data_IF_022255220757
#
_entry.id   IF_022255220757
#
_cell.length_a   1.000
_cell.length_b   1.000
_cell.length_c   1.000
_cell.angle_alpha   90.00
_cell.angle_beta   90.00
_cell.angle_gamma   90.00
#
_symmetry.space_group_name_H-M   'P 1'
#
loop_
_entity.id
_entity.type
_entity.pdbx_description
1 polymer ?
#
# COMPACT_ATOMS: atom_id res chain seq x y z
N UNK A 1 5.06 12.54 -0.41
CA UNK A 1 4.42 10.82 -0.11
C UNK A 1 4.91 10.00 -1.59
N UNK A 2 4.77 8.62 -1.13
CA UNK A 2 5.18 8.07 -2.76
C UNK A 2 3.68 7.38 -2.86
N UNK A 3 3.50 7.26 -4.48
CA UNK A 3 2.71 6.78 -4.98
C UNK A 3 2.55 5.22 -4.65
N UNK A 4 3.62 3.99 -4.53
CA UNK A 4 3.49 3.19 -4.16
C UNK A 4 2.70 3.13 -2.81
N UNK A 5 2.86 3.79 -1.49
CA UNK A 5 2.20 3.95 -0.38
C UNK A 5 0.91 4.08 -0.64
N UNK A 6 0.57 4.77 -1.54
CA UNK A 6 -1.01 5.31 -1.81
C UNK A 6 -1.62 3.97 -2.09
N UNK A 7 -1.27 3.65 -3.41
CA UNK A 7 -1.69 2.45 -4.28
C UNK A 7 -2.00 1.30 -3.06
N UNK A 8 -0.74 1.05 -2.51
CA UNK A 8 -1.44 0.12 -1.54
C UNK A 8 -2.10 -0.02 -0.16
N UNK A 9 -2.40 1.24 0.02
CA UNK A 9 -3.70 1.50 0.81
C UNK A 9 -5.07 1.96 -0.05
N UNK A 10 -4.70 2.23 -0.94
CA UNK A 10 -6.25 1.83 -1.87
C UNK A 10 -6.30 0.79 -2.26
N UNK A 11 -5.43 -0.05 -2.06
CA UNK A 11 -5.69 -1.42 -2.66
C UNK A 11 -6.19 -2.88 -1.44
N UNK A 12 -5.96 -2.27 0.13
CA UNK A 12 -6.43 -2.48 1.18
C UNK A 12 -7.94 -2.81 1.06
N UNK A 13 -9.15 -3.17 2.18
CA UNK A 13 -10.08 -3.51 2.20
C UNK A 13 -10.64 -2.23 3.10
N UNK A 14 -12.02 -1.98 2.18
CA UNK A 14 -12.39 -0.60 2.81
C UNK A 14 -13.88 -0.79 3.20
N UNK A 15 -14.24 -2.25 3.10
CA UNK A 15 -15.35 -2.38 3.43
C UNK A 15 -15.73 -2.46 5.35
N UNK A 16 -16.51 -1.72 5.80
CA UNK A 16 -16.93 -1.91 6.79
C UNK A 16 -17.56 -3.14 7.29
N UNK A 17 -17.61 -3.74 8.57
CA UNK A 17 -18.45 -4.95 9.05
C UNK A 17 -17.84 -4.72 10.43
N UNK A 18 -19.34 -4.33 11.12
CA UNK A 18 -19.70 -4.48 12.70
C UNK A 18 -18.95 -3.29 13.17
N UNK A 19 -18.85 -1.79 12.44
CA UNK A 19 -18.22 -0.76 13.34
C UNK A 19 -16.70 -1.15 13.32
N UNK A 20 -16.17 -2.30 12.85
CA UNK A 20 -14.26 -1.77 12.63
C UNK A 20 -14.13 -0.82 12.19
N UNK A 21 -13.67 0.46 12.47
CA UNK A 21 -13.71 1.86 12.35
C UNK A 21 -12.22 1.57 12.65
N UNK A 22 -11.57 1.50 13.84
CA UNK A 22 -10.33 0.78 14.10
C UNK A 22 -9.33 0.71 13.24
N UNK A 23 -9.47 -0.39 11.89
CA UNK A 23 -8.59 -0.31 10.99
C UNK A 23 -8.39 0.25 10.38
N UNK A 24 -8.94 1.52 10.60
CA UNK A 24 -8.52 2.59 8.95
C UNK A 24 -8.16 3.47 10.02
N UNK A 25 -7.42 3.35 11.37
CA UNK A 25 -6.30 4.13 12.06
C UNK A 25 -4.96 3.42 12.04
N UNK A 26 -4.18 4.21 11.00
CA UNK A 26 -2.29 3.69 10.93
C UNK A 26 -1.38 4.30 11.24
N UNK A 27 -1.23 4.54 12.65
CA UNK A 27 -0.03 5.36 13.11
C UNK A 27 1.08 5.52 12.67
N UNK A 28 1.62 4.09 12.30
CA UNK A 28 2.71 3.73 12.07
C UNK A 28 3.14 4.43 10.07
N UNK A 29 2.34 4.95 9.50
CA UNK A 29 2.22 5.31 8.23
C UNK A 29 2.37 6.70 8.74
N UNK A 30 1.88 7.25 9.35
CA UNK A 30 1.37 8.72 10.16
C UNK A 30 2.74 9.32 10.97
N UNK A 31 3.49 8.29 11.45
CA UNK A 31 4.48 8.39 12.90
C UNK A 31 5.09 9.84 12.05
N UNK A 32 5.87 9.99 11.17
CA UNK A 32 6.60 10.94 10.89
C UNK A 32 6.47 12.59 11.38
N UNK A 33 4.83 12.54 10.85
CA UNK A 33 4.08 13.62 11.52
C UNK A 33 4.32 14.14 13.15
N UNK A 34 3.72 12.94 13.67
CA UNK A 34 3.80 12.94 15.10
C UNK A 34 5.01 13.39 15.30
N UNK A 35 6.26 12.87 15.27
CA UNK A 35 7.45 13.36 15.33
C UNK A 35 7.74 14.42 15.13
N UNK A 36 7.09 15.08 14.13
CA UNK A 36 7.74 16.76 13.42
C UNK A 36 6.83 17.19 14.40
N UNK A 37 5.53 17.19 15.28
CA UNK A 37 4.91 17.74 16.44
C UNK A 37 5.29 18.18 17.24
N UNK A 38 6.04 17.06 17.94
CA UNK A 38 6.94 16.78 19.09
C UNK A 38 8.62 17.59 19.12
N UNK A 39 8.92 17.73 17.78
CA UNK A 39 9.74 18.49 17.74
C UNK A 39 9.40 20.52 18.31
N UNK A 40 8.00 20.68 18.04
CA UNK A 40 7.82 21.85 18.69
C UNK A 40 6.56 22.11 19.83
N UNK A 41 6.45 20.87 20.28
CA UNK A 41 5.42 21.26 21.61
C UNK A 41 6.15 20.04 22.48
N UNK A 42 5.71 20.64 23.76
CA UNK A 42 6.43 20.24 24.88
C UNK A 42 5.45 19.26 25.72
N UNK A 43 3.70 18.92 25.44
CA UNK A 43 2.90 18.42 26.30
C UNK A 43 1.87 18.29 25.77
N UNK A 44 1.24 16.71 26.11
CA UNK A 44 0.18 16.35 25.49
C UNK A 44 -0.98 17.35 24.79
N UNK A 45 -1.71 18.37 25.55
CA UNK A 45 -2.87 19.31 24.87
C UNK A 45 -2.16 20.24 23.50
N UNK A 46 -1.12 20.60 23.34
CA UNK A 46 -0.59 21.53 22.58
C UNK A 46 -0.04 20.44 21.18
N UNK A 47 0.37 19.23 22.06
CA UNK A 47 0.66 18.12 20.83
C UNK A 47 -0.95 17.91 20.06
N UNK A 48 -1.93 17.54 20.82
CA UNK A 48 -3.27 17.54 20.78
C UNK A 48 -3.67 18.18 19.21
N UNK A 49 -3.59 19.58 19.82
CA UNK A 49 -4.37 20.62 19.75
C UNK A 49 -3.83 20.83 18.30
N UNK A 50 -1.98 20.93 17.92
CA UNK A 50 -1.07 20.91 16.68
C UNK A 50 -1.89 19.56 15.64
N UNK A 51 -2.44 18.41 16.12
CA UNK A 51 -2.51 17.25 15.41
C UNK A 51 -4.46 18.12 14.79
N UNK A 52 -4.86 18.68 15.83
CA UNK A 52 -6.53 19.27 15.36
C UNK A 52 -6.23 20.15 14.06
N UNK A 53 -5.10 21.18 14.50
CA UNK A 53 -4.69 22.35 13.70
C UNK A 53 -4.33 21.65 11.69
N UNK A 54 -3.76 20.49 11.89
CA UNK A 54 -3.40 19.86 10.57
C UNK A 54 -5.14 19.20 9.80
N UNK A 55 -5.50 18.84 10.47
CA UNK A 55 -6.40 18.65 9.86
C UNK A 55 -8.14 19.25 10.00
N UNK A 56 -8.07 20.32 10.30
CA UNK A 56 -8.63 21.49 9.80
C UNK A 56 -8.26 21.94 8.52
N UNK A 57 -7.15 21.73 8.06
CA UNK A 57 -6.59 22.25 6.95
C UNK A 57 -6.88 21.79 5.74
N UNK A 58 -7.68 20.30 5.98
CA UNK A 58 -8.19 19.76 5.30
C UNK A 58 -9.96 20.03 4.70
N UNK A 59 -9.85 20.31 3.19
CA UNK A 59 -11.25 20.68 3.15
C UNK A 59 -12.52 19.95 3.33
N UNK A 60 -13.61 20.17 4.04
CA UNK A 60 -14.58 18.99 4.04
C UNK A 60 -15.17 18.58 2.71
N UNK A 61 -15.40 17.41 2.47
CA UNK A 61 -15.85 16.94 1.26
C UNK A 61 -16.64 15.77 1.89
N UNK A 62 -18.36 15.32 1.93
CA UNK A 62 -18.47 14.40 2.37
C UNK A 62 -18.48 13.06 1.34
N UNK A 63 -18.10 12.23 1.56
CA UNK A 63 -17.30 10.77 1.22
C UNK A 63 -17.70 9.57 1.43
N UNK A 64 -18.19 8.54 0.27
CA UNK A 64 -17.93 7.28 0.74
C UNK A 64 -17.87 6.56 -0.39
N UNK A 65 -16.89 5.24 -0.13
CA UNK A 65 -16.61 4.36 0.82
C UNK A 65 -15.33 5.30 2.15
N UNK A 66 -14.97 4.71 2.83
CA UNK A 66 -14.27 5.22 4.11
C UNK A 66 -12.89 4.86 3.30
N UNK A 67 -11.76 5.75 3.68
CA UNK A 67 -10.19 5.86 3.23
C UNK A 67 -9.11 5.92 4.34
N UNK A 68 -8.41 5.10 4.06
CA UNK A 68 -7.01 5.27 4.75
C UNK A 68 -6.89 6.74 4.83
N UNK A 69 -5.76 6.59 6.01
CA UNK A 69 -5.42 8.35 6.59
C UNK A 69 -4.56 9.03 5.22
N UNK A 70 -3.55 7.94 4.75
CA UNK A 70 -3.07 8.13 3.17
C UNK A 70 -3.66 8.71 2.28
N UNK A 71 -4.82 7.77 1.79
CA UNK A 71 -5.62 8.20 0.50
C UNK A 71 -6.03 9.84 0.78
N UNK A 72 -7.02 10.16 2.14
CA UNK A 72 -7.20 11.05 2.45
C UNK A 72 -6.20 12.35 2.21
N UNK A 73 -5.05 12.39 2.43
CA UNK A 73 -4.33 13.29 2.72
C UNK A 73 -4.23 13.56 1.55
N UNK A 74 -3.54 12.43 0.63
CA UNK A 74 -3.48 12.96 -1.02
C UNK A 74 -4.47 13.26 -1.99
N UNK A 75 -5.83 12.90 -1.76
CA UNK A 75 -6.66 13.46 -2.41
C UNK A 75 -7.20 14.63 -2.00
N UNK A 76 -6.94 15.00 -0.74
CA UNK A 76 -7.24 16.72 -0.04
C UNK A 76 -8.41 16.84 -0.15
N UNK A 77 -9.38 15.67 0.86
CA UNK A 77 -10.60 16.29 1.43
C UNK A 77 -11.05 14.36 1.52
N UNK A 78 -12.39 14.85 2.91
CA UNK A 78 -12.55 14.31 3.46
C UNK A 78 -13.72 14.83 4.66
N UNK A 79 -14.44 13.45 5.04
CA UNK A 79 -15.71 14.00 6.18
C UNK A 79 -15.22 13.61 7.55
N UNK A 80 -16.01 13.82 8.63
CA UNK A 80 -15.86 13.38 9.89
C UNK A 80 -14.89 12.22 10.19
N UNK A 81 -15.23 11.02 9.86
CA UNK A 81 -14.92 9.99 10.18
C UNK A 81 -13.06 9.83 9.55
N UNK A 82 -13.22 10.26 7.95
CA UNK A 82 -12.12 10.60 7.15
C UNK A 82 -10.76 11.20 8.17
N UNK A 83 -11.22 12.51 8.80
CA UNK A 83 -10.63 13.54 9.72
C UNK A 83 -10.03 12.79 10.84
N UNK A 84 -11.21 11.88 11.51
CA UNK A 84 -10.72 11.05 12.82
C UNK A 84 -9.89 10.31 12.72
N UNK A 85 -10.21 9.61 11.50
CA UNK A 85 -8.62 8.40 11.58
C UNK A 85 -7.50 9.22 11.56
N UNK A 86 -7.39 10.47 10.48
CA UNK A 86 -5.87 10.80 10.52
C UNK A 86 -5.87 11.47 11.62
N UNK A 87 -6.64 12.46 12.60
CA UNK A 87 -6.20 12.86 13.81
C UNK A 87 -5.87 11.46 14.73
N UNK A 88 -6.69 10.72 14.97
CA UNK A 88 -6.54 9.91 15.87
C UNK A 88 -5.33 8.61 15.30
N UNK A 89 -4.88 8.58 14.29
CA UNK A 89 -3.20 7.81 13.84
C UNK A 89 -2.12 8.35 14.17
N UNK A 90 -1.94 10.10 13.70
CA UNK A 90 -1.25 10.99 14.28
C UNK A 90 -1.00 11.04 15.84
N UNK A 91 -2.17 10.95 16.60
CA UNK A 91 -1.96 11.34 18.00
C UNK A 91 -1.61 9.88 18.72
N UNK A 92 -2.01 8.66 18.33
CA UNK A 92 -1.79 7.10 18.51
C UNK A 92 -0.34 7.21 18.46
N UNK A 93 0.15 7.99 17.27
CA UNK A 93 1.89 7.70 16.49
C UNK A 93 2.56 8.40 17.76
N UNK A 94 1.88 9.41 17.86
CA UNK A 94 2.93 10.40 19.06
C UNK A 94 2.72 9.78 20.72
N UNK A 95 2.17 8.64 20.69
CA UNK A 95 2.07 7.81 22.09
C UNK A 95 0.63 8.23 22.71
N UNK A 96 0.01 9.44 22.50
CA UNK A 96 -1.47 9.37 23.34
C UNK A 96 -2.14 8.16 23.29
N UNK A 97 -2.67 7.99 24.54
CA UNK A 97 -4.05 7.12 24.45
C UNK A 97 -5.21 7.84 23.87
N UNK A 98 -6.01 7.17 22.60
CA UNK A 98 -6.82 7.69 22.36
C UNK A 98 -7.84 6.74 21.48
N UNK A 99 -9.05 7.11 21.39
CA UNK A 99 -10.47 6.06 21.10
C UNK A 99 -11.01 6.79 19.66
N UNK A 100 -12.18 6.33 18.93
CA UNK A 100 -12.58 6.86 18.42
C UNK A 100 -13.90 7.21 19.20
N UNK A 101 -14.74 8.40 18.43
CA UNK A 101 -16.51 8.75 19.38
C UNK A 101 -17.13 8.66 17.67
N UNK A 102 -18.43 7.58 17.82
CA UNK A 102 -18.98 7.45 16.87
C UNK A 102 -20.39 7.98 17.44
N UNK A 103 -20.62 9.14 16.45
CA UNK A 103 -22.61 9.61 17.47
C UNK A 103 -23.03 9.10 16.24
N UNK A 104 -23.78 8.08 16.14
CA UNK A 104 -24.44 7.30 15.32
C UNK A 104 -26.11 8.10 14.86
N UNK A 105 -26.31 8.93 16.12
CA UNK A 105 -27.74 9.56 15.49
C UNK A 105 -27.83 11.10 14.66
N UNK A 106 -26.40 11.33 15.21
CA UNK A 106 -25.98 12.35 14.53
C UNK A 106 -25.14 12.17 13.23
N UNK A 107 -24.63 11.24 12.69
CA UNK A 107 -24.35 10.48 11.63
C UNK A 107 -22.93 11.59 11.71
N UNK A 108 -22.25 11.39 12.95
CA UNK A 108 -20.60 12.40 13.14
C UNK A 108 -19.84 11.12 13.56
N UNK A 109 -18.40 11.71 13.41
CA UNK A 109 -17.19 10.98 14.25
C UNK A 109 -16.87 11.50 14.69
N UNK A 110 -15.60 11.67 15.90
CA UNK A 110 -14.58 12.56 16.44
C UNK A 110 -13.90 11.26 17.06
N UNK A 111 -12.46 12.21 17.73
CA UNK A 111 -11.62 11.27 18.37
C UNK A 111 -11.76 11.84 19.88
N UNK A 112 -11.54 10.75 20.75
CA UNK A 112 -11.64 11.13 22.07
C UNK A 112 -9.75 11.10 22.31
N UNK A 113 -9.33 11.61 22.93
CA UNK A 113 -8.13 12.06 23.62
C UNK A 113 -7.68 11.86 25.36
N UNK A 114 -7.29 11.00 25.73
CA UNK A 114 -6.79 11.08 27.49
C UNK A 114 -5.47 12.14 27.30
N UNK A 115 -6.00 12.73 28.43
CA UNK A 115 -4.13 14.02 28.91
C UNK A 115 -4.17 13.52 30.54
N UNK A 116 -3.37 13.70 31.01
CA UNK A 116 -2.87 13.50 31.51
C UNK A 116 -3.31 14.62 33.01
N UNK A 117 -3.49 15.79 32.53
CA UNK A 117 -3.94 17.06 33.28
C UNK A 117 -5.37 17.49 32.56
N UNK A 118 -6.22 18.38 32.98
CA UNK A 118 -7.59 18.46 32.61
C UNK A 118 -7.05 19.64 31.31
N UNK A 119 -7.55 19.72 30.08
CA UNK A 119 -7.34 20.45 29.18
C UNK A 119 -7.39 22.69 29.45
N UNK A 120 -6.30 23.17 29.58
CA UNK A 120 -6.31 24.21 29.73
C UNK A 120 -6.79 25.26 29.12
N UNK A 121 -6.69 24.50 27.60
CA UNK A 121 -6.64 25.86 26.08
C UNK A 121 -8.09 25.85 25.93
N UNK A 122 -8.83 25.76 26.66
CA UNK A 122 -10.75 25.74 26.26
C UNK A 122 -10.68 26.75 26.05
N UNK A 123 -11.52 27.88 24.82
CA UNK A 123 -11.86 28.75 24.80
C UNK A 123 -13.18 29.87 25.27
N UNK A 124 -14.36 28.24 25.10
CA UNK A 124 -15.22 28.58 24.81
C UNK A 124 -16.30 28.24 26.17
N UNK A 125 -17.18 28.71 26.09
CA UNK A 125 -18.32 28.02 27.37
C UNK A 125 -18.93 27.13 26.81
N UNK A 126 -18.70 26.37 26.02
CA UNK A 126 -18.71 25.41 25.70
C UNK A 126 -17.61 24.01 25.87
N UNK A 127 -17.39 24.26 27.10
CA UNK A 127 -16.70 22.99 27.59
C UNK A 127 -18.17 21.90 27.82
N UNK A 128 -17.45 20.43 27.00
CA UNK A 128 -17.90 19.20 27.57
C UNK A 128 -17.00 18.39 28.45
N UNK A 129 -18.05 17.50 29.56
CA UNK A 129 -17.48 17.03 30.45
C UNK A 129 -16.71 15.76 29.48
N UNK A 130 -15.75 14.81 30.01
CA UNK A 130 -14.66 14.40 29.00
C UNK A 130 -15.71 13.12 29.41
N UNK A 131 -15.68 11.96 28.10
CA UNK A 131 -16.36 10.80 28.31
C UNK A 131 -15.46 9.95 29.10
N UNK A 132 -15.95 8.87 30.05
CA UNK A 132 -15.40 8.19 30.80
C UNK A 132 -15.85 6.89 30.48
N UNK A 133 -14.67 6.01 29.78
CA UNK A 133 -14.38 5.12 29.49
C UNK A 133 -13.75 4.29 30.02
N UNK A 134 -13.84 2.84 30.70
CA UNK A 134 -12.61 1.72 31.44
C UNK A 134 -12.09 2.71 32.25
N UNK A 135 -12.50 3.46 33.43
CA UNK A 135 -12.20 4.39 33.88
C UNK A 135 -11.08 5.21 33.76
N UNK A 136 -10.74 5.56 32.57
CA UNK A 136 -10.11 7.21 32.14
C UNK A 136 -11.42 8.01 31.44
N UNK A 137 -10.63 8.88 31.36
CA UNK A 137 -11.48 10.68 30.63
C UNK A 137 -10.76 10.55 29.81
N UNK A 138 -11.83 11.12 28.26
CA UNK A 138 -11.17 11.02 27.46
C UNK A 138 -11.78 12.95 26.61
N UNK A 139 -10.99 13.94 27.00
CA UNK A 139 -11.96 14.93 26.06
C UNK A 139 -12.11 14.82 24.72
N UNK A 140 -13.10 15.44 23.97
CA UNK A 140 -13.25 15.67 22.55
C UNK A 140 -12.47 16.44 21.84
N UNK A 141 -11.78 15.98 20.96
CA UNK A 141 -10.81 16.25 19.98
C UNK A 141 -12.05 16.61 18.35
N UNK A 142 -12.49 17.36 18.55
CA UNK A 142 -13.56 17.48 17.22
C UNK A 142 -12.58 18.39 15.61
N UNK A 143 -13.08 17.30 15.08
CA UNK A 143 -12.01 17.12 13.88
C UNK A 143 -12.72 17.78 12.91
N UNK A 144 -13.76 18.36 12.43
CA UNK A 144 -14.40 19.13 11.59
C UNK A 144 -14.25 20.26 12.21
N UNK A 145 -13.40 21.56 11.42
CA UNK A 145 -13.54 22.95 12.20
C UNK A 145 -13.50 23.67 10.91
N UNK A 146 -12.63 23.36 9.61
CA UNK A 146 -12.98 24.40 8.34
C UNK A 146 -11.87 25.83 8.75
N UNK A 147 -12.18 26.38 9.68
CA UNK A 147 -10.84 27.40 9.85
C UNK A 147 -9.89 26.92 11.13
N UNK A 148 -8.57 26.16 10.77
CA UNK A 148 -7.38 25.73 11.29
C UNK A 148 -6.95 26.75 12.02
N UNK A 149 -6.96 28.13 12.11
CA UNK A 149 -6.69 29.38 12.92
C UNK A 149 -7.61 29.33 14.04
N UNK A 150 -8.70 29.17 13.90
CA UNK A 150 -9.75 29.37 15.14
C UNK A 150 -10.58 27.96 15.29
N UNK A 151 -9.69 26.73 14.86
CA UNK A 151 -10.94 26.00 14.99
C UNK A 151 -11.11 25.19 16.41
N UNK A 152 -11.52 24.07 16.54
CA UNK A 152 -11.53 23.82 17.97
C UNK A 152 -10.34 22.94 18.76
N UNK A 153 -10.08 23.11 19.67
CA UNK A 153 -9.47 22.61 20.74
C UNK A 153 -9.65 21.38 21.21
N UNK A 154 -8.83 20.60 22.02
CA UNK A 154 -9.58 19.62 22.55
C UNK A 154 -9.97 19.80 23.78
N UNK A 155 -11.31 19.40 23.64
CA UNK A 155 -11.94 19.88 25.26
C UNK A 155 -12.95 20.50 25.01
N UNK A 156 -13.05 21.47 23.83
CA UNK A 156 -14.07 22.30 23.12
C UNK A 156 -15.38 21.31 22.60
N UNK A 157 -16.48 21.34 22.85
CA UNK A 157 -17.80 20.16 21.84
C UNK A 157 -18.57 21.12 21.19
N UNK A 158 -19.06 20.78 20.13
CA UNK A 158 -20.05 21.56 19.69
C UNK A 158 -21.46 21.43 20.31
N UNK A 159 -22.17 22.24 20.26
CA UNK A 159 -23.43 22.52 21.15
C UNK A 159 -24.40 21.34 20.49
N UNK A 160 -24.11 20.86 19.24
CA UNK A 160 -24.94 19.51 18.73
C UNK A 160 -24.71 18.09 19.28
N UNK A 161 -23.75 18.41 19.57
CA UNK A 161 -22.82 17.20 20.68
C UNK A 161 -23.17 16.87 22.22
N UNK A 162 -23.22 18.35 22.38
CA UNK A 162 -23.43 18.27 24.01
C UNK A 162 -24.12 17.46 25.09
N UNK A 163 -25.25 17.13 24.67
CA UNK A 163 -25.99 15.85 25.08
C UNK A 163 -26.09 14.93 23.97
N UNK A 164 -24.96 14.59 23.36
CA UNK A 164 -25.43 13.46 22.75
C UNK A 164 -24.82 12.30 22.75
N UNK A 165 -25.04 11.32 22.63
CA UNK A 165 -24.06 9.73 23.28
C UNK A 165 -23.02 9.29 21.91
N UNK A 166 -22.18 9.08 23.13
CA UNK A 166 -21.50 8.46 21.74
C UNK A 166 -20.74 6.95 21.99
N UNK A 167 -20.79 6.31 20.97
CA UNK A 167 -20.18 4.95 20.99
C UNK A 167 -18.39 5.03 20.89
N UNK A 168 -17.75 4.63 22.09
CA UNK A 168 -16.31 4.41 22.07
C UNK A 168 -15.81 3.41 21.11
N UNK A 169 -15.36 3.42 20.65
CA UNK A 169 -14.17 2.28 19.59
C UNK A 169 -12.96 2.57 19.88
N UNK A 170 -12.64 1.29 20.51
CA UNK A 170 -11.03 1.43 21.33
C UNK A 170 -10.14 1.22 19.81
N UNK A 171 -8.74 1.51 19.86
CA UNK A 171 -7.55 1.73 18.33
C UNK A 171 -7.14 0.12 19.05
N UNK A 172 -7.75 -1.00 19.53
CA UNK A 172 -6.73 -2.19 19.28
C UNK A 172 -6.40 -2.94 18.52
N UNK A 173 -7.35 -2.82 17.89
CA UNK A 173 -7.63 -3.24 16.25
C UNK A 173 -6.91 -2.52 15.03
N UNK A 174 -6.41 -1.48 15.54
CA UNK A 174 -5.63 -0.42 14.73
C UNK A 174 -4.67 -1.12 13.58
N UNK A 175 -4.06 -0.36 12.84
CA UNK A 175 -2.96 -1.28 12.33
C UNK A 175 -1.83 -0.89 12.54
N UNK A 176 -0.96 -2.02 12.51
CA UNK A 176 0.05 -2.78 13.80
C UNK A 176 1.34 -2.15 13.13
N UNK A 177 1.56 -1.89 11.41
CA UNK A 177 2.50 -1.72 11.13
C UNK A 177 2.09 -1.47 9.37
N UNK A 178 3.48 -0.86 8.76
CA UNK A 178 2.81 -0.03 7.85
C UNK A 178 4.16 -0.14 6.84
N UNK A 179 3.62 -0.66 4.69
CA UNK A 179 5.16 -0.84 4.48
C UNK A 179 5.89 0.06 4.22
N UNK A 180 5.56 1.53 4.87
CA UNK A 180 6.30 2.52 4.11
C UNK A 180 5.45 4.01 5.35
N UNK A 181 6.05 4.79 5.23
CA UNK A 181 5.66 6.29 5.43
C UNK A 181 5.14 7.64 4.50
N UNK A 182 4.95 8.32 5.50
CA UNK A 182 4.40 9.54 4.74
C UNK A 182 5.87 10.55 5.02
N UNK A 183 6.10 11.06 4.14
CA UNK A 183 7.61 11.80 4.59
C UNK A 183 6.49 13.39 5.24
N UNK A 184 7.28 14.18 6.10
CA UNK A 184 6.95 15.49 6.82
C UNK A 184 8.07 15.97 6.66
N UNK A 185 7.45 17.85 6.81
CA UNK A 185 9.14 19.07 7.46
C UNK A 185 7.85 20.14 7.32
N UNK A 186 8.90 21.07 8.84
CA UNK A 186 8.04 22.36 8.61
C UNK A 186 8.74 22.90 7.16
N UNK A 187 9.94 22.92 6.21
CA UNK A 187 10.54 23.18 5.40
C UNK A 187 10.15 22.13 3.96
N UNK A 188 10.62 22.80 2.85
CA UNK A 188 10.64 21.97 1.93
C UNK A 188 11.61 20.46 2.21
N UNK A 189 11.52 19.59 1.48
CA UNK A 189 11.81 18.50 1.42
C UNK A 189 12.87 18.73 0.22
N UNK A 190 14.56 17.99 0.08
CA UNK A 190 14.88 18.10 -0.86
C UNK A 190 14.54 16.63 -1.85
N UNK A 191 14.53 16.94 -3.50
CA UNK A 191 14.15 15.68 -3.74
C UNK A 191 15.19 14.40 -4.02
N UNK A 192 14.86 13.48 -3.90
CA UNK A 192 15.26 12.40 -3.93
C UNK A 192 15.12 11.57 -5.76
N UNK A 193 15.87 10.22 -5.86
CA UNK A 193 15.12 9.41 -6.79
C UNK A 193 15.86 8.34 -6.42
N UNK A 194 14.50 6.93 -6.79
CA UNK A 194 14.91 5.78 -7.15
C UNK A 194 15.02 4.81 -8.11
N UNK A 195 15.86 3.55 -8.33
CA UNK A 195 16.10 3.00 -9.13
C UNK A 195 15.44 1.30 -9.28
N UNK A 196 14.64 0.64 -9.73
CA UNK A 196 14.63 -0.48 -10.03
C UNK A 196 15.01 -1.79 -10.85
N UNK A 197 16.20 -2.46 -10.92
CA UNK A 197 16.43 -3.53 -11.72
C UNK A 197 15.92 -4.90 -11.94
N UNK A 198 16.02 -5.66 -12.22
CA UNK A 198 15.61 -7.26 -12.36
C UNK A 198 16.37 -8.18 -13.05
N UNK A 199 17.74 -8.87 -12.75
CA UNK A 199 18.68 -9.57 -12.69
C UNK A 199 18.43 -10.26 -14.28
N UNK A 200 17.08 -10.39 -14.48
CA UNK A 200 16.71 -11.40 -16.10
C UNK A 200 15.01 -10.68 -15.58
N UNK A 201 14.58 -10.27 -17.49
CA UNK A 201 13.10 -10.63 -17.58
C UNK A 201 12.19 -11.93 -17.27
N UNK A 202 12.73 -12.97 -17.36
CA UNK A 202 12.12 -13.83 -17.42
C UNK A 202 13.15 -14.97 -16.31
N UNK A 203 12.23 -16.06 -15.60
CA UNK A 203 12.43 -16.83 -14.77
C UNK A 203 11.74 -18.20 -14.52
N UNK A 204 12.23 -19.13 -13.90
CA UNK A 204 11.62 -20.33 -13.81
C UNK A 204 10.86 -20.39 -12.61
N UNK A 205 9.79 -21.27 -12.02
CA UNK A 205 9.36 -21.13 -10.54
C UNK A 205 10.36 -21.91 -9.76
N UNK A 206 10.30 -21.12 -9.02
CA UNK A 206 11.38 -22.02 -7.65
C UNK A 206 12.50 -21.29 -7.72
N UNK A 207 12.91 -20.59 -9.34
CA UNK A 207 14.64 -20.15 -9.74
C UNK A 207 14.90 -18.83 -9.14
N UNK A 208 16.24 -18.37 -8.26
CA UNK A 208 16.35 -17.74 -7.86
C UNK A 208 16.09 -16.23 -8.96
N UNK A 209 16.14 -15.17 -8.46
CA UNK A 209 16.06 -13.99 -9.35
C UNK A 209 16.55 -12.79 -8.20
N UNK A 210 17.19 -11.59 -8.96
CA UNK A 210 17.37 -10.73 -8.09
C UNK A 210 17.38 -9.58 -8.12
N UNK A 211 16.52 -8.71 -7.46
CA UNK A 211 15.95 -7.18 -7.42
C UNK A 211 16.86 -6.72 -6.91
N UNK A 212 17.08 -4.97 -7.33
CA UNK A 212 17.93 -4.20 -6.46
C UNK A 212 17.80 -3.00 -7.24
N UNK A 213 18.74 -2.30 -6.80
CA UNK A 213 18.39 -0.39 -7.23
C UNK A 213 19.24 0.22 -6.71
N UNK A 214 19.06 1.79 -6.80
CA UNK A 214 19.94 2.60 -6.23
C UNK A 214 18.88 3.63 -6.14
N UNK A 215 19.44 4.42 -4.54
CA UNK A 215 18.79 5.15 -3.84
C UNK A 215 19.85 6.48 -4.18
N UNK A 216 18.96 7.87 -4.75
CA UNK A 216 20.35 8.77 -5.66
C UNK A 216 19.10 10.07 -4.68
N UNK A 217 19.96 10.70 -3.39
CA UNK A 217 21.73 11.06 -3.27
C UNK A 217 21.96 9.61 -2.63
N UNK A 218 23.23 9.27 -3.01
CA UNK A 218 23.51 7.74 -1.68
C UNK A 218 23.27 8.04 -0.25
N UNK A 219 22.90 7.51 0.26
CA UNK A 219 21.93 7.30 1.66
C UNK A 219 21.51 6.05 2.57
N UNK A 220 23.02 6.02 3.40
CA UNK A 220 23.14 4.08 3.84
C UNK A 220 21.56 4.01 4.91
N UNK A 221 21.53 3.16 5.33
CA UNK A 221 20.27 2.51 6.14
C UNK A 221 19.13 3.15 5.96
N UNK A 222 18.78 3.07 4.83
CA UNK A 222 17.44 3.71 4.45
C UNK A 222 16.04 2.80 4.00
N UNK A 223 15.19 2.56 4.86
CA UNK A 223 14.75 1.39 4.42
C UNK A 223 13.54 0.92 3.12
N UNK A 224 13.94 0.46 1.90
CA UNK A 224 13.03 0.55 0.81
C UNK A 224 12.33 -0.86 0.39
N UNK A 225 11.11 -0.47 0.72
CA UNK A 225 9.71 -1.04 0.38
C UNK A 225 9.72 -1.91 -1.02
N UNK A 226 10.00 -3.15 -1.45
CA UNK A 226 9.46 -4.14 -2.50
C UNK A 226 8.25 -4.32 -2.70
N UNK A 227 7.63 -3.88 -3.93
CA UNK A 227 5.97 -4.05 -3.94
C UNK A 227 6.08 -5.08 -4.77
N UNK A 228 4.91 -5.80 -4.79
CA UNK A 228 4.72 -6.95 -6.19
C UNK A 228 3.19 -6.74 -6.01
N UNK A 229 3.07 -7.37 -7.70
CA UNK A 229 1.18 -7.69 -7.91
C UNK A 229 1.48 -8.31 -8.73
N UNK A 230 0.59 -9.66 -9.06
CA UNK A 230 0.51 -10.15 -9.87
C UNK A 230 -0.95 -9.36 -11.17
N UNK A 231 -1.28 -10.34 -12.62
CA UNK A 231 -2.21 -9.46 -13.26
C UNK A 231 -3.20 -9.00 -12.79
N UNK A 232 -4.07 -9.92 -11.50
CA UNK A 232 -5.20 -9.97 -11.13
C UNK A 232 -5.39 -9.75 -9.47
N UNK A 233 -4.26 -9.16 -8.93
CA UNK A 233 -4.37 -9.02 -7.54
C UNK A 233 -3.81 -7.88 -7.37
N UNK A 234 -4.24 -7.33 -6.35
CA UNK A 234 -3.83 -5.96 -5.25
C UNK A 234 -2.26 -6.12 -5.01
N UNK A 235 -2.24 -4.47 -5.31
CA UNK A 235 -0.26 -4.52 -4.44
C UNK A 235 0.22 -4.81 -3.36
N UNK A 236 1.47 -5.94 -3.03
CA UNK A 236 1.52 -6.67 -1.93
C UNK A 236 2.95 -6.21 -1.38
N UNK A 237 3.52 -6.05 -0.43
CA UNK A 237 4.77 -6.07 0.52
C UNK A 237 5.28 -7.37 -0.44
N UNK A 238 6.67 -7.29 -1.33
CA UNK A 238 7.01 -8.49 -1.33
C UNK A 238 8.16 -9.05 -0.06
N UNK A 239 8.80 -7.30 -0.12
CA UNK A 239 9.69 -7.42 1.05
C UNK A 239 10.38 -5.73 1.68
N UNK A 240 11.44 -5.44 2.79
CA UNK A 240 12.05 -4.33 3.29
C UNK A 240 13.43 -4.61 2.99
N UNK A 241 13.89 -4.15 2.12
CA UNK A 241 15.79 -4.31 2.48
C UNK A 241 16.24 -2.83 2.65
N UNK A 242 17.26 -2.97 3.35
CA UNK A 242 18.12 -1.74 3.86
C UNK A 242 19.22 -1.61 2.73
N UNK A 243 19.43 0.02 2.26
CA UNK A 243 20.49 0.51 1.67
C UNK A 243 21.76 0.45 1.94
N UNK A 244 22.59 0.52 1.12
CA UNK A 244 24.28 0.18 2.05
C UNK A 244 25.13 1.49 1.97
N UNK A 245 25.77 1.90 1.84
CA UNK A 245 26.71 2.64 1.92
C UNK A 245 26.67 3.59 0.99
N UNK A 246 26.46 3.45 -0.49
CA UNK A 246 26.42 3.79 -1.68
C UNK A 246 25.00 3.72 -2.26
N UNK A 247 24.15 3.60 -1.06
CA UNK A 247 22.77 4.00 -1.44
C UNK A 247 21.97 2.70 -2.43
N UNK A 248 22.82 1.42 -2.29
CA UNK A 248 22.20 0.10 -3.03
C UNK A 248 21.62 -0.62 -2.24
N UNK A 249 20.63 -0.64 -2.72
CA UNK A 249 19.96 -2.10 -1.96
C UNK A 249 19.72 -3.37 -3.13
N UNK A 250 19.44 -4.68 -2.97
CA UNK A 250 19.17 -5.68 -3.04
C UNK A 250 18.78 -7.01 -2.72
N UNK A 251 18.04 -7.88 -3.28
CA UNK A 251 16.92 -8.63 -3.07
C UNK A 251 17.10 -9.81 -4.01
N UNK A 252 17.41 -10.93 -3.18
CA UNK A 252 17.00 -12.22 -4.11
C UNK A 252 15.88 -13.03 -3.88
N UNK A 253 15.25 -13.24 -5.10
CA UNK A 253 13.35 -14.21 -4.55
C UNK A 253 13.37 -15.14 -5.24
N UNK A 254 12.71 -16.08 -5.09
CA UNK A 254 12.04 -17.27 -5.73
C UNK A 254 11.00 -17.46 -5.63
N UNK A 255 10.13 -17.06 -7.39
CA UNK A 255 8.71 -16.98 -7.44
C UNK A 255 8.35 -18.48 -7.05
N UNK A 256 7.05 -18.50 -6.43
CA UNK A 256 6.66 -20.01 -6.30
C UNK A 256 5.74 -20.53 -7.74
N UNK A 257 4.88 -19.53 -7.81
CA UNK A 257 4.04 -19.72 -9.19
C UNK A 257 4.23 -19.12 -9.97
N UNK A 258 3.98 -19.96 -11.69
CA UNK A 258 4.53 -19.34 -12.36
C UNK A 258 3.29 -18.43 -12.62
N UNK A 259 3.32 -17.14 -14.26
CA UNK A 259 2.09 -15.96 -14.11
C UNK A 259 3.74 -14.43 -14.65
N UNK A 260 2.63 -13.60 -14.71
CA UNK A 260 3.57 -12.25 -14.74
C UNK A 260 2.90 -11.09 -13.48
N UNK A 261 4.28 -11.06 -13.12
CA UNK A 261 4.29 -10.04 -12.27
C UNK A 261 5.04 -8.77 -12.34
N UNK A 262 4.41 -7.46 -11.72
CA UNK A 262 4.78 -6.33 -11.73
C UNK A 262 5.55 -6.13 -10.25
N UNK A 263 6.82 -5.33 -10.52
CA UNK A 263 7.35 -5.69 -8.93
C UNK A 263 8.36 -3.50 -9.61
N UNK A 264 8.06 -2.86 -8.34
CA UNK A 264 8.56 -1.77 -8.00
C UNK A 264 9.09 -1.45 -6.49
N UNK A 265 9.83 -0.16 -6.25
CA UNK A 265 10.25 0.06 -4.93
C UNK A 265 9.50 1.21 -4.92
N UNK A 266 9.61 1.74 -3.13
CA UNK A 266 9.03 2.80 -2.68
C UNK A 266 10.53 3.31 -1.75
N UNK A 267 10.88 4.05 -1.38
CA UNK A 267 11.24 4.86 -0.31
C UNK A 267 10.75 5.85 0.67
N UNK A 268 10.02 6.35 1.17
CA UNK A 268 9.23 6.91 2.73
C UNK A 268 10.17 7.93 2.00
N UNK A 269 11.16 8.39 2.40
CA UNK A 269 11.82 9.50 2.24
C UNK A 269 12.30 9.65 3.69
N UNK A 270 12.87 10.74 4.35
CA UNK A 270 13.08 11.18 5.57
C UNK A 270 12.95 12.63 5.97
N UNK A 271 13.70 13.11 7.33
CA UNK A 271 13.67 14.44 7.60
C UNK A 271 13.86 15.77 6.43
N UNK A 272 15.46 15.11 6.01
CA UNK A 272 15.82 15.80 4.69
C UNK A 272 15.36 15.86 3.23
N UNK A 273 14.53 14.64 3.24
CA UNK A 273 14.65 14.32 1.52
C UNK A 273 13.28 13.81 1.36
N UNK A 274 12.63 14.07 0.43
CA UNK A 274 10.69 13.54 -0.02
C UNK A 274 11.55 11.95 -0.57
N UNK A 275 10.09 11.36 -0.44
CA UNK A 275 10.55 9.70 -0.75
C UNK A 275 9.88 9.96 -2.27
N UNK A 276 10.48 9.09 -2.69
CA UNK A 276 10.56 8.31 -4.32
C UNK A 276 10.07 6.76 -4.78
N UNK A 277 9.29 6.83 -5.80
CA UNK A 277 9.16 5.58 -6.02
C UNK A 277 10.47 5.24 -7.20
N UNK A 278 10.50 4.13 -7.58
CA UNK A 278 11.45 3.14 -9.04
C UNK A 278 10.34 2.65 -10.18
N UNK A 279 10.46 2.87 -11.03
CA UNK A 279 9.79 2.20 -12.24
C UNK A 279 9.28 0.73 -11.93
N UNK A 280 8.44 0.62 -12.73
CA UNK A 280 7.86 -0.59 -12.58
C UNK A 280 8.26 -1.43 -13.02
N UNK A 281 8.71 -2.56 -13.41
CA UNK A 281 9.41 -3.90 -14.55
C UNK A 281 8.26 -5.17 -14.32
N UNK A 282 8.42 -5.27 -15.42
CA UNK A 282 7.22 -6.68 -15.54
C UNK A 282 8.48 -8.02 -15.86
N UNK A 283 8.25 -8.90 -14.24
CA UNK A 283 9.03 -9.99 -14.94
C UNK A 283 7.83 -11.67 -15.10
N UNK A 284 7.94 -12.20 -16.34
CA UNK A 284 7.83 -13.06 -16.54
C UNK A 284 8.38 -14.62 -15.86
N UNK A 285 7.35 -15.26 -14.90
CA UNK A 285 7.78 -16.47 -14.57
C UNK A 285 7.12 -17.95 -15.37
N UNK A 286 7.69 -19.03 -15.29
CA UNK A 286 7.50 -19.57 -16.41
C UNK A 286 6.98 -20.74 -15.27
N UNK A 287 6.60 -22.09 -15.23
CA UNK A 287 6.45 -23.50 -14.93
C UNK A 287 7.38 -23.93 -15.85
N UNK A 288 8.18 -25.04 -14.78
CA UNK A 288 8.97 -25.94 -15.36
C UNK A 288 8.02 -27.38 -16.28
N UNK A 289 6.96 -27.59 -15.85
CA UNK A 289 6.08 -28.29 -16.60
C UNK A 289 5.42 -27.50 -17.98
N UNK A 290 5.13 -26.42 -18.41
CA UNK A 290 5.29 -25.68 -19.36
C UNK A 290 6.41 -26.06 -20.15
N UNK A 291 7.41 -25.84 -20.20
CA UNK A 291 8.97 -25.54 -20.79
C UNK A 291 9.08 -27.26 -20.87
N UNK A 292 8.61 -27.94 -20.66
CA UNK A 292 9.32 -29.71 -20.82
C UNK A 292 7.89 -29.93 -21.59
N UNK A 293 6.24 -29.54 -21.17
CA UNK A 293 5.89 -29.76 -22.36
C UNK A 293 5.98 -29.05 -23.53
N UNK A 294 6.50 -27.80 -23.91
CA UNK A 294 7.49 -27.00 -25.01
C UNK A 294 8.29 -27.58 -25.68
N UNK A 295 9.03 -28.32 -25.31
CA UNK A 295 10.02 -28.95 -25.88
C UNK A 295 8.91 -30.11 -26.15
N UNK A 296 8.53 -31.27 -25.76
CA UNK A 296 7.77 -32.40 -26.42
C UNK A 296 7.20 -32.33 -27.19
N UNK A 297 6.19 -30.93 -27.44
CA UNK A 297 5.51 -30.90 -28.92
C UNK A 297 6.23 -30.22 -30.03
N UNK A 298 7.59 -29.45 -29.23
CA UNK A 298 8.30 -28.92 -30.92
C UNK A 298 9.08 -30.48 -31.57
N UNK A 299 9.52 -31.41 -30.27
CA UNK A 299 10.58 -32.14 -30.60
C UNK A 299 9.48 -33.50 -31.50
N UNK A 300 8.24 -33.54 -30.59
CA UNK A 300 7.07 -34.61 -31.68
C UNK A 300 6.85 -34.09 -33.55
N UNK A 301 6.64 -32.78 -33.37
CA UNK A 301 6.77 -32.10 -34.80
C UNK A 301 7.66 -32.36 -35.63
N UNK A 302 8.83 -32.04 -35.11
CA UNK A 302 10.17 -32.39 -35.81
C UNK A 302 10.32 -33.96 -35.69
N UNK A 303 9.71 -34.82 -35.10
CA UNK A 303 9.86 -36.06 -35.68
C UNK A 303 8.60 -36.64 -36.61
N UNK A 304 7.55 -35.74 -36.72
CA UNK A 304 6.50 -35.54 -37.70
C UNK A 304 6.62 -35.36 -38.92
N UNK A 305 7.20 -34.29 -38.78
CA UNK A 305 8.09 -33.16 -40.30
C UNK A 305 9.19 -34.69 -40.78
N UNK A 306 10.06 -34.78 -39.55
CA UNK A 306 10.86 -36.35 -41.02
C UNK A 306 10.33 -37.55 -41.38
N UNK A 307 9.20 -37.86 -40.66
CA UNK A 307 8.51 -38.58 -41.10
C UNK A 307 7.61 -38.84 -42.30
N UNK A 308 7.23 -37.37 -42.60
CA UNK A 308 6.23 -36.47 -43.52
C UNK A 308 7.14 -36.83 -44.97
N UNK A 309 8.63 -36.55 -44.69
CA UNK A 309 9.73 -35.98 -45.81
C UNK A 309 10.35 -37.74 -46.10
N UNK A 310 10.64 -38.07 -45.37
CA UNK A 310 11.15 -39.88 -45.54
C UNK A 310 9.91 -40.27 -46.05
N UNK A 311 8.46 -40.37 -45.98
CA UNK A 311 7.44 -41.22 -47.03
C UNK A 311 7.12 -40.42 -48.25
N UNK A 312 7.42 -39.25 -48.48
CA UNK A 312 6.90 -38.57 -49.81
C UNK A 312 8.39 -38.48 -50.48
N UNK A 313 9.83 -39.28 -49.89
CA UNK A 313 10.64 -39.97 -51.07
C UNK A 313 10.55 -41.15 -51.43
N UNK A 314 9.47 -42.36 -50.79
CA UNK A 314 8.92 -43.44 -51.76
C UNK A 314 7.52 -43.13 -52.55
N UNK A 315 8.57 -42.86 -54.28
CA UNK A 315 7.21 -42.93 -55.48
C UNK A 315 7.37 -44.74 -55.30
N UNK A 316 6.72 -45.30 -55.86
CA UNK A 316 7.00 -46.79 -55.97
C UNK A 316 7.14 -46.50 -57.64
N UNK A 317 8.08 -47.98 -57.42
CA UNK A 317 8.59 -48.89 -58.52
C UNK A 317 7.38 -49.59 -59.37
N UNK A 318 7.69 -48.82 -61.05
CA UNK A 318 7.10 -49.37 -61.43
C UNK A 318 7.17 -50.93 -61.98
N UNK A 319 6.60 -52.23 -61.70
CA UNK A 319 6.67 -53.72 -62.47
C UNK A 319 6.18 -53.54 -63.53
N UNK A 320 6.97 -52.82 -64.84
CA UNK A 320 6.72 -53.80 -66.21
C UNK A 320 7.02 -55.32 -66.16
N UNK A 321 6.00 -55.66 -66.62
CA UNK A 321 5.58 -57.47 -67.03
C UNK A 321 5.46 -57.48 -68.34
N UNK A 322 6.67 -57.48 -69.40
CA UNK A 322 6.53 -58.32 -70.43
C UNK A 322 6.25 -59.48 -70.47
N UNK A 323 4.82 -59.61 -71.21
CA UNK A 323 4.28 -61.62 -71.01
C UNK A 323 4.58 -61.12 -72.79
N UNK A 324 5.58 -62.10 -73.26
CA UNK A 324 5.67 -62.23 -74.54
C UNK A 324 5.23 -63.78 -75.27
N UNK A 325 5.14 -63.43 -76.57
CA UNK A 325 4.89 -64.44 -77.51
C UNK A 325 4.34 -66.14 -77.06
N UNK A 326 3.59 -66.70 -78.57
CA UNK A 326 4.04 -66.98 -79.77
C UNK A 326 2.49 -67.48 -80.23
N UNK A 327 1.96 -67.14 -81.74
CA UNK A 327 2.30 -67.52 -83.18
C UNK A 327 1.34 -69.17 -83.19
N UNK A 328 0.29 -69.09 -83.68
CA UNK A 328 0.04 -69.91 -85.16
C UNK A 328 -0.45 -69.67 -86.07
N UNK A 329 0.07 -70.41 -87.12
CA UNK A 329 -0.39 -70.01 -88.75
C UNK A 329 -1.98 -70.51 -89.45
N UNK A 330 -1.98 -70.49 -90.14
CA UNK A 330 -2.42 -71.07 -91.41
C UNK A 330 -4.06 -71.83 -91.29
N UNK A 331 -5.40 -71.47 -92.16
CA UNK A 331 -5.67 -71.72 -93.67
C UNK A 331 -6.52 -70.80 -93.95
#
# INVERSE_FOLDING_TARGET
MTSALYDYYRSKDHNLYDHDFAKFVTPNSLKPIADDLWAIYSDDEDFANGVLMIVHQIPYKESGPQKYPVETIVENGGDCDLFSFIAASVMKAGGLDVVLLLYEEQSHMNVGVHLSEEPEDVRFQYTYSPIEYEGKQYYMAECTGGDWRNGWRVGECPIELKDASARVITLENCEQSSPGQVSSSYGVLASSSLSLSVSSGFVISGRPVTIGGSLSPALAGKNVTIYIRSSVSSWSVLTTVVTDFDGRYSFTWSPSSAGMYYVRAGWSGDADYAGADSNTFVLSVFSMEWILMGIAVIGSLGVLLVVVIATRRKVPEETEILAGTEVFEEY
#
